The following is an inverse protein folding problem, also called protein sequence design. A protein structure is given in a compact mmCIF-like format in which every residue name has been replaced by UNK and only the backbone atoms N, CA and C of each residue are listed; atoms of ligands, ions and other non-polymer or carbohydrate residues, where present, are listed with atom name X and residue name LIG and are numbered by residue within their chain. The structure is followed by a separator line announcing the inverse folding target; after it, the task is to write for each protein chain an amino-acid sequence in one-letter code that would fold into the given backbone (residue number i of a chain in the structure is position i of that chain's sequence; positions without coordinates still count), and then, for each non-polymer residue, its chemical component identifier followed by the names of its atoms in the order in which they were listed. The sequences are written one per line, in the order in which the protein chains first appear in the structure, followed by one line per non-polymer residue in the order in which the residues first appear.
data_IF_761570665753
#
_entry.id   IF_761570665753
#
_cell.length_a   1.000
_cell.length_b   1.000
_cell.length_c   1.000
_cell.angle_alpha   90.00
_cell.angle_beta   90.00
_cell.angle_gamma   90.00
#
_symmetry.space_group_name_H-M   'P 1'
#
loop_
_entity.id
_entity.type
_entity.pdbx_description
1 polymer ?
#
# COMPACT_ATOMS: atom_id res chain seq x y z
N UNK A 1 7.41 -26.52 27.98
CA UNK A 1 8.32 -25.72 27.52
C UNK A 1 7.97 -26.38 26.19
N UNK A 2 7.01 -25.74 25.02
CA UNK A 2 6.98 -26.45 23.60
C UNK A 2 7.40 -25.13 22.71
N UNK A 3 8.63 -25.54 22.53
CA UNK A 3 8.97 -24.55 21.23
C UNK A 3 7.94 -24.42 19.82
N UNK A 4 7.83 -23.21 19.84
CA UNK A 4 7.02 -23.52 18.07
C UNK A 4 7.76 -22.99 17.51
N UNK A 5 8.33 -23.64 16.44
CA UNK A 5 8.63 -23.45 15.43
C UNK A 5 7.61 -23.18 14.14
N UNK A 6 7.41 -22.01 14.48
CA UNK A 6 6.12 -21.30 12.92
C UNK A 6 6.76 -21.77 11.78
N UNK A 7 5.91 -22.27 10.73
CA UNK A 7 6.24 -22.58 9.58
C UNK A 7 5.97 -20.83 8.93
N UNK A 8 7.23 -21.00 7.46
CA UNK A 8 6.37 -19.60 6.83
C UNK A 8 5.73 -19.42 6.63
N UNK A 9 4.70 -20.81 6.27
CA UNK A 9 3.62 -20.69 6.13
C UNK A 9 2.65 -20.56 6.52
N UNK A 10 3.01 -20.96 8.34
CA UNK A 10 2.14 -20.43 9.53
C UNK A 10 2.19 -18.89 9.64
N UNK A 11 3.39 -18.22 9.18
CA UNK A 11 3.42 -16.80 9.40
C UNK A 11 2.51 -15.99 8.72
N UNK A 12 2.73 -16.56 6.87
CA UNK A 12 2.30 -15.85 6.48
C UNK A 12 0.73 -16.08 6.56
N UNK A 13 -0.41 -16.98 7.37
CA UNK A 13 -1.58 -16.88 7.22
C UNK A 13 -1.76 -16.48 8.53
N UNK A 14 -1.06 -16.44 9.80
CA UNK A 14 -0.87 -15.31 11.46
C UNK A 14 -0.61 -14.09 10.57
N UNK A 15 -0.18 -13.66 9.69
CA UNK A 15 -0.13 -11.88 8.73
C UNK A 15 -1.72 -11.54 8.04
N UNK A 16 -2.05 -12.83 7.43
CA UNK A 16 -3.13 -12.52 6.35
C UNK A 16 -4.36 -12.34 7.21
N UNK A 17 -4.30 -13.17 8.56
CA UNK A 17 -5.14 -13.25 10.06
C UNK A 17 -5.54 -11.59 10.43
N UNK A 18 -4.32 -11.32 10.93
CA UNK A 18 -3.71 -9.53 11.16
C UNK A 18 -4.02 -9.08 10.98
N UNK A 19 -4.18 -9.28 9.29
CA UNK A 19 -4.57 -7.80 8.24
C UNK A 19 -5.62 -7.81 7.91
N UNK A 20 -6.57 -8.94 8.36
CA UNK A 20 -8.04 -9.31 7.94
C UNK A 20 -8.55 -8.91 9.02
N UNK A 21 -8.06 -8.72 10.02
CA UNK A 21 -8.90 -8.39 11.49
C UNK A 21 -8.42 -6.94 11.59
N UNK A 22 -7.20 -6.22 11.26
CA UNK A 22 -6.84 -4.65 11.47
C UNK A 22 -8.07 -3.85 10.26
N UNK A 23 -8.76 -3.69 9.99
CA UNK A 23 -9.58 -3.67 9.22
C UNK A 23 -9.69 -3.40 7.47
N UNK A 24 -9.27 -4.46 7.05
CA UNK A 24 -9.37 -5.23 5.69
C UNK A 24 -10.20 -6.21 5.16
N UNK A 25 -11.06 -6.34 5.66
CA UNK A 25 -12.04 -7.76 5.57
C UNK A 25 -11.96 -8.12 3.91
N UNK A 26 -11.79 -6.76 3.12
CA UNK A 26 -12.25 -7.11 1.66
C UNK A 26 -10.81 -5.67 0.73
N UNK A 27 -9.94 -6.44 0.42
CA UNK A 27 -9.14 -5.55 -0.75
C UNK A 27 -10.27 -4.42 -1.56
N UNK A 28 -9.59 -3.33 -1.58
CA UNK A 28 -10.08 -2.17 -2.37
C UNK A 28 -10.32 -2.74 -3.37
N UNK A 29 -11.97 -2.63 -4.06
CA UNK A 29 -12.21 -2.95 -5.57
C UNK A 29 -11.35 -1.82 -6.34
N UNK A 30 -10.79 -2.04 -7.47
CA UNK A 30 -10.48 -1.10 -8.26
C UNK A 30 -11.39 -0.12 -8.80
N UNK A 31 -11.46 1.27 -9.04
CA UNK A 31 -12.22 2.28 -9.00
C UNK A 31 -12.52 2.24 -10.64
N UNK A 32 -11.19 1.72 -11.66
CA UNK A 32 -11.62 1.30 -13.17
C UNK A 32 -10.88 0.30 -13.31
N UNK A 33 -11.39 -0.22 -14.36
CA UNK A 33 -10.56 -1.80 -14.72
C UNK A 33 -10.21 -1.08 -16.93
N UNK A 34 -9.16 -0.75 -17.46
CA UNK A 34 -9.17 -0.18 -18.39
C UNK A 34 -8.72 -1.02 -19.21
N UNK A 35 -9.57 -1.29 -21.16
CA UNK A 35 -9.70 -2.08 -21.61
C UNK A 35 -7.99 -2.29 -22.54
N UNK A 36 -8.11 -3.93 -23.21
CA UNK A 36 -6.78 -4.10 -23.96
C UNK A 36 -6.01 -2.98 -24.84
N UNK A 37 -7.05 -2.18 -25.01
CA UNK A 37 -6.66 -1.19 -26.14
C UNK A 37 -6.20 0.22 -25.33
N UNK A 38 -6.17 0.37 -24.27
CA UNK A 38 -5.48 1.66 -23.66
C UNK A 38 -4.45 1.24 -23.70
N UNK A 39 -3.82 2.34 -23.32
CA UNK A 39 -2.32 2.61 -23.30
C UNK A 39 -1.76 1.55 -22.00
N UNK A 40 -2.43 1.26 -21.05
CA UNK A 40 -2.03 1.17 -19.41
C UNK A 40 -3.42 -0.04 -19.62
N UNK A 41 -3.30 -1.42 -19.79
CA UNK A 41 -4.10 -2.11 -19.59
C UNK A 41 -4.72 -2.62 -18.37
N UNK A 42 -5.27 -2.85 -17.77
CA UNK A 42 -5.93 -3.69 -16.31
C UNK A 42 -6.71 -2.77 -15.48
N UNK A 43 -6.43 -2.91 -13.76
CA UNK A 43 -6.55 -2.59 -12.78
C UNK A 43 -6.40 -1.29 -12.47
N UNK A 44 -7.26 -0.38 -12.20
CA UNK A 44 -6.86 1.20 -11.26
C UNK A 44 -7.07 1.39 -10.20
N UNK A 45 -6.52 1.77 -9.32
CA UNK A 45 -7.15 2.39 -8.03
C UNK A 45 -6.29 3.92 -7.89
N UNK A 46 -7.73 4.72 -7.35
CA UNK A 46 -7.37 6.23 -7.75
C UNK A 46 -7.57 6.63 -5.70
N UNK A 47 -6.68 7.37 -5.85
CA UNK A 47 -7.01 7.87 -4.06
C UNK A 47 -6.73 9.30 -4.56
N UNK A 48 -8.06 10.12 -3.38
CA UNK A 48 -7.75 11.69 -3.93
C UNK A 48 -8.05 11.83 -2.75
N UNK A 49 -7.09 13.20 -1.97
CA UNK A 49 -6.92 13.63 -0.87
C UNK A 49 -6.75 14.99 -1.29
N UNK A 50 -7.32 15.47 0.24
CA UNK A 50 -7.19 17.81 0.11
C UNK A 50 -5.49 17.74 -0.12
N UNK A 51 -5.15 18.54 -0.26
CA UNK A 51 -3.20 19.21 -0.13
C UNK A 51 -2.93 19.44 1.48
N UNK A 52 -2.16 18.80 1.61
CA UNK A 52 -1.77 18.80 3.28
C UNK A 52 -1.01 20.31 3.38
N UNK A 53 -0.37 20.88 2.28
CA UNK A 53 0.57 21.56 2.76
C UNK A 53 0.49 23.17 1.55
N UNK A 54 -0.43 23.41 1.00
CA UNK A 54 -0.75 24.52 -0.16
C UNK A 54 -1.81 25.51 0.19
N UNK A 55 -1.51 26.42 -0.71
CA UNK A 55 -2.82 27.41 -0.23
C UNK A 55 -3.72 27.06 -1.14
N UNK A 56 -3.60 26.02 -2.43
CA UNK A 56 -4.68 25.67 -3.42
C UNK A 56 -5.51 25.26 -3.21
N UNK A 57 -6.87 25.06 -3.70
CA UNK A 57 -7.96 23.65 -3.58
C UNK A 57 -7.65 22.90 -4.45
N UNK A 58 -6.37 22.18 -4.96
CA UNK A 58 -6.14 20.96 -5.39
C UNK A 58 -6.32 19.82 -4.57
N UNK A 59 -6.80 18.86 -5.35
CA UNK A 59 -7.13 17.38 -4.66
C UNK A 59 -5.51 17.09 -5.02
N UNK A 60 -4.95 16.23 -4.21
CA UNK A 60 -3.57 15.57 -4.28
C UNK A 60 -3.86 14.12 -4.67
N UNK A 61 -3.24 13.59 -6.00
CA UNK A 61 -3.96 12.08 -6.77
C UNK A 61 -3.05 11.09 -6.86
N UNK A 62 -3.07 10.29 -6.31
CA UNK A 62 -2.36 9.32 -6.27
C UNK A 62 -3.07 7.94 -7.27
N UNK A 63 -2.01 7.20 -8.05
CA UNK A 63 -2.68 6.28 -9.06
C UNK A 63 -1.75 5.05 -8.50
N UNK A 64 -2.48 4.17 -8.53
CA UNK A 64 -2.08 2.52 -8.25
C UNK A 64 -2.72 1.94 -9.55
N UNK A 65 -1.46 1.02 -10.12
CA UNK A 65 -1.93 0.01 -10.99
C UNK A 65 -1.25 -1.49 -11.16
N UNK A 66 -2.00 -2.06 -11.91
CA UNK A 66 -1.00 -3.37 -12.22
C UNK A 66 -1.69 -3.59 -13.63
N UNK A 67 -0.54 -3.97 -14.30
CA UNK A 67 -0.87 -4.25 -15.82
C UNK A 67 -1.16 -5.59 -16.20
N UNK A 68 -2.35 -6.24 -17.35
CA UNK A 68 -2.87 -7.31 -17.56
C UNK A 68 -1.54 -7.95 -18.56
N UNK A 69 -0.30 -6.86 -19.27
CA UNK A 69 0.26 -7.50 -20.14
C UNK A 69 1.65 -7.99 -19.46
N UNK A 70 1.38 -9.34 -19.46
CA UNK A 70 2.23 -10.61 -18.96
C UNK A 70 3.86 -10.72 -18.91
N UNK A 71 4.35 -9.37 -19.80
CA UNK A 71 5.61 -9.08 -20.21
C UNK A 71 6.05 -7.77 -18.80
N UNK A 72 4.71 -7.52 -18.55
CA UNK A 72 4.87 -6.13 -17.31
C UNK A 72 4.46 -7.03 -15.85
N UNK A 73 3.87 -8.08 -15.76
CA UNK A 73 3.14 -8.41 -14.96
C UNK A 73 3.53 -8.94 -13.57
N UNK A 74 5.24 -8.51 -13.66
CA UNK A 74 5.29 -8.53 -12.39
C UNK A 74 6.27 -7.11 -11.59
N UNK A 75 5.81 -6.36 -12.02
CA UNK A 75 5.67 -4.84 -11.33
C UNK A 75 3.80 -4.32 -11.26
N UNK A 76 4.18 -3.07 -10.44
CA UNK A 76 3.36 -2.25 -9.80
C UNK A 76 3.46 -1.16 -10.00
N UNK A 77 2.78 -0.18 -10.33
CA UNK A 77 2.56 1.12 -11.18
C UNK A 77 2.01 2.10 -10.11
N UNK A 78 2.86 3.23 -9.69
CA UNK A 78 2.31 4.11 -8.91
C UNK A 78 2.73 5.71 -9.45
N UNK A 79 1.37 6.46 -9.46
CA UNK A 79 1.94 7.84 -9.81
C UNK A 79 1.28 8.85 -8.61
N UNK A 80 2.24 9.63 -8.40
CA UNK A 80 2.39 10.67 -7.24
C UNK A 80 1.55 11.99 -7.68
N UNK A 81 0.99 12.63 -6.85
CA UNK A 81 0.12 14.14 -7.53
C UNK A 81 1.62 15.13 -7.85
N UNK A 82 2.48 14.82 -7.92
CA UNK A 82 3.84 15.66 -8.21
C UNK A 82 3.79 15.51 -9.34
N UNK A 83 3.44 14.58 -10.28
CA UNK A 83 3.44 13.96 -11.48
C UNK A 83 2.28 14.32 -13.09
N UNK A 84 2.87 15.07 -13.74
CA UNK A 84 3.27 16.05 -14.30
C UNK A 84 1.78 15.00 -15.79
N UNK A 85 2.36 14.11 -15.90
CA UNK A 85 1.28 12.73 -17.12
C UNK A 85 0.91 11.91 -16.09
N UNK A 86 -0.31 11.11 -16.96
CA UNK A 86 -0.41 10.09 -16.41
C UNK A 86 0.24 8.88 -16.36
N UNK A 87 1.14 8.48 -17.39
CA UNK A 87 2.35 7.90 -17.65
C UNK A 87 3.41 8.17 -17.27
N UNK A 88 3.67 8.90 -16.35
CA UNK A 88 4.76 9.11 -15.47
C UNK A 88 4.45 8.40 -14.24
N UNK A 89 4.74 7.40 -14.59
CA UNK A 89 4.59 6.26 -12.82
C UNK A 89 6.11 5.42 -12.86
N UNK A 90 6.00 5.68 -11.39
CA UNK A 90 7.33 4.82 -10.85
C UNK A 90 6.69 3.51 -10.56
N UNK A 91 7.20 2.52 -11.68
CA UNK A 91 7.02 1.16 -11.72
C UNK A 91 8.24 0.25 -9.97
N UNK A 92 7.60 -0.60 -9.92
CA UNK A 92 7.82 -1.33 -8.22
C UNK A 92 7.91 -2.58 -8.71
N UNK A 93 8.82 -3.31 -8.51
CA UNK A 93 8.71 -4.88 -8.06
C UNK A 93 7.64 -5.30 -7.44
N UNK A 94 7.01 -6.38 -7.36
CA UNK A 94 5.69 -6.83 -6.73
C UNK A 94 6.12 -7.02 -5.02
N UNK A 95 7.34 -7.58 -5.22
CA UNK A 95 7.86 -8.27 -3.55
C UNK A 95 8.55 -6.59 -2.71
N UNK A 96 8.86 -5.29 -3.68
CA UNK A 96 9.26 -4.46 -3.32
C UNK A 96 7.96 -3.18 -2.61
N UNK A 97 6.74 -3.25 -3.40
CA UNK A 97 5.82 -3.00 -3.20
C UNK A 97 4.99 -3.32 -2.20
N UNK A 98 5.13 -4.48 -2.15
CA UNK A 98 4.47 -5.00 -0.39
C UNK A 98 5.75 -4.40 0.75
N UNK A 99 6.92 -4.32 0.09
CA UNK A 99 7.68 -3.88 1.41
C UNK A 99 7.59 -2.18 1.91
N UNK A 100 7.04 -1.11 0.48
CA UNK A 100 6.58 0.01 0.78
C UNK A 100 5.45 -0.19 1.73
N UNK A 101 4.52 -1.22 1.17
CA UNK A 101 2.83 -0.97 1.78
C UNK A 101 2.72 -1.28 3.05
N UNK A 102 4.29 -2.23 3.88
CA UNK A 102 3.87 -2.97 5.33
C UNK A 102 5.14 -1.47 6.09
N UNK A 103 5.39 -0.84 5.14
CA UNK A 103 6.56 0.35 5.61
C UNK A 103 5.20 1.26 5.95
N UNK A 104 4.42 1.63 4.98
CA UNK A 104 3.19 2.86 5.47
C UNK A 104 2.54 2.39 6.36
N UNK A 105 2.52 1.02 6.32
CA UNK A 105 1.00 0.56 7.59
C UNK A 105 1.80 0.77 8.64
N UNK A 106 3.10 0.47 9.37
CA UNK A 106 4.07 0.43 10.27
C UNK A 106 3.74 2.09 10.90
N UNK A 107 4.21 3.02 9.59
CA UNK A 107 3.97 4.16 9.61
C UNK A 107 2.90 5.25 10.21
N UNK A 108 1.86 4.57 9.79
CA UNK A 108 0.31 5.21 10.44
C UNK A 108 -0.12 4.59 11.33
N UNK A 109 0.56 3.18 11.86
CA UNK A 109 0.12 2.89 13.41
C UNK A 109 1.03 3.50 14.04
N UNK A 110 2.20 3.91 13.86
CA UNK A 110 3.09 5.04 14.63
C UNK A 110 2.27 6.50 14.82
N UNK A 111 1.90 7.11 13.63
CA UNK A 111 1.19 8.23 13.86
C UNK A 111 -0.29 8.01 14.85
N UNK A 112 -0.85 7.38 14.68
CA UNK A 112 -2.35 7.09 15.15
C UNK A 112 -2.16 6.90 16.80
N UNK A 113 -0.64 6.13 17.22
CA UNK A 113 -0.49 5.87 18.48
C UNK A 113 0.29 7.42 19.35
N UNK A 114 0.70 8.32 18.34
CA UNK A 114 1.15 9.30 18.70
C UNK A 114 -0.19 10.40 18.78
N UNK A 115 -1.01 10.17 18.10
CA UNK A 115 -2.12 11.18 18.37
C UNK A 115 -2.98 10.79 19.13
N UNK A 116 -3.50 9.25 19.42
CA UNK A 116 -3.93 9.07 20.87
C UNK A 116 -3.66 8.71 22.31
N UNK A 117 -2.56 9.32 22.34
CA UNK A 117 -1.28 9.29 23.58
C UNK A 117 -1.06 8.37 23.90
N UNK A 118 -1.07 7.16 23.13
CA UNK A 118 -0.73 5.48 23.48
C UNK A 118 0.67 5.36 23.24
N UNK A 119 1.77 5.15 24.46
CA UNK A 119 2.80 4.84 24.15
C UNK A 119 2.82 3.66 23.73
N UNK A 120 3.82 3.58 22.66
CA UNK A 120 4.26 2.52 21.47
C UNK A 120 4.88 1.41 22.66
N UNK A 121 4.84 0.30 22.49
CA UNK A 121 5.39 -0.88 23.01
C UNK A 121 6.59 -1.29 22.63
N UNK A 122 7.35 -0.11 21.31
CA UNK A 122 8.52 -0.35 21.05
C UNK A 122 9.85 0.02 21.79
N UNK A 123 9.47 0.87 22.79
CA UNK A 123 11.09 1.43 23.63
C UNK A 123 11.28 -0.18 24.95
N UNK A 124 11.60 -1.33 24.89
CA UNK A 124 12.15 -2.53 25.67
C UNK A 124 13.12 -3.18 25.09
N UNK A 125 13.93 -2.76 24.10
CA UNK A 125 14.95 -3.45 23.26
C UNK A 125 16.28 -2.47 23.29
N UNK A 126 16.11 -1.50 24.77
CA UNK A 126 17.61 -0.90 25.40
C UNK A 126 17.45 -0.82 26.90
N UNK A 127 17.26 -2.00 27.60
CA UNK A 127 18.03 -1.31 29.18
C UNK A 127 18.78 -2.79 29.17
#
# INVERSE_FOLDING_TARGET
MTEWRDTIGDLRRQLRELLAEADTTELPTPDRINPSDHPMPGPQWEITAPHMYGRRAALDRWLVRSLSDASLADAVYLSTPDDSHVEDVQALRVDEARRVAMALLAACDHADGTREGVAYLADRRRT
#
